data_IF_780734327506
#
_entry.id   IF_780734327506
#
_cell.length_a   1.000
_cell.length_b   1.000
_cell.length_c   1.000
_cell.angle_alpha   90.00
_cell.angle_beta   90.00
_cell.angle_gamma   90.00
#
_symmetry.space_group_name_H-M   'P 1'
#
loop_
_entity.id
_entity.type
_entity.pdbx_description
1 polymer ?
#
# COMPACT_ATOMS: atom_id res chain seq x y z
N UNK A 1 -18.59 5.14 13.63
CA UNK A 1 -17.34 5.38 13.48
C UNK A 1 -16.87 6.54 12.01
N UNK A 2 -16.01 6.97 11.47
CA UNK A 2 -15.78 7.77 10.73
C UNK A 2 -16.06 6.88 9.38
N UNK A 3 -17.28 7.68 8.49
CA UNK A 3 -17.49 7.47 7.14
C UNK A 3 -16.42 8.59 6.76
N UNK A 4 -16.32 8.19 5.47
CA UNK A 4 -15.87 9.05 4.42
C UNK A 4 -14.95 8.75 3.19
N UNK A 5 -13.77 9.19 2.70
CA UNK A 5 -12.89 9.03 2.12
C UNK A 5 -11.59 8.91 2.21
N UNK A 6 -11.18 7.85 2.23
CA UNK A 6 -9.58 7.70 2.10
C UNK A 6 -8.53 7.68 1.30
N UNK A 7 -7.56 8.77 1.03
CA UNK A 7 -6.68 8.63 0.25
C UNK A 7 -5.36 8.60 0.56
N UNK A 8 -5.12 7.01 -0.17
CA UNK A 8 -3.49 6.34 -0.24
C UNK A 8 -2.79 6.83 -0.80
N UNK A 9 -1.32 7.96 -0.67
CA UNK A 9 0.02 8.05 -1.43
C UNK A 9 0.38 7.03 -1.45
N UNK A 10 1.11 6.56 -2.58
CA UNK A 10 2.03 5.40 -2.40
C UNK A 10 3.73 6.51 -3.38
N UNK A 11 4.17 6.53 -2.80
CA UNK A 11 5.49 7.02 -3.16
C UNK A 11 6.73 6.58 -3.35
N UNK A 12 7.45 5.33 -2.80
CA UNK A 12 7.95 4.65 -3.18
C UNK A 12 8.74 3.33 -2.13
N UNK A 13 9.37 2.64 -2.48
CA UNK A 13 9.43 1.49 -1.91
C UNK A 13 10.67 1.33 -1.76
N UNK A 14 11.74 0.91 -0.85
CA UNK A 14 13.20 0.84 -0.50
C UNK A 14 13.37 -0.60 -0.19
N UNK A 15 14.68 -1.00 -0.54
CA UNK A 15 15.35 -2.50 -0.52
C UNK A 15 14.65 -3.99 -0.31
N UNK A 16 13.75 -3.48 -1.62
CA UNK A 16 12.71 -4.82 -1.47
C UNK A 16 13.71 -5.76 -1.95
N UNK A 17 13.77 -7.31 -1.25
CA UNK A 17 14.70 -8.25 -1.74
C UNK A 17 13.69 -9.94 -1.73
N UNK A 18 13.69 -9.94 -3.34
CA UNK A 18 13.11 -10.94 -3.43
C UNK A 18 14.08 -12.14 -3.43
N UNK A 19 14.03 -13.65 -3.37
CA UNK A 19 14.09 -14.72 -3.33
C UNK A 19 15.06 -14.99 -4.15
N UNK A 20 15.09 -14.72 -5.21
CA UNK A 20 15.51 -15.24 -6.69
C UNK A 20 17.01 -13.89 -6.97
N UNK A 21 17.38 -13.15 -6.39
CA UNK A 21 18.27 -11.41 -6.76
C UNK A 21 19.40 -12.12 -6.42
N UNK A 22 19.17 -12.89 -8.24
CA UNK A 22 20.95 -12.64 -8.86
C UNK A 22 21.01 -11.41 -10.06
N UNK A 23 20.23 -10.78 -10.25
CA UNK A 23 19.81 -10.15 -11.63
C UNK A 23 18.86 -8.67 -11.60
N UNK A 24 18.71 -8.32 -9.93
CA UNK A 24 18.01 -6.86 -9.93
C UNK A 24 16.76 -6.47 -11.06
N UNK A 25 15.96 -7.44 -11.74
CA UNK A 25 14.90 -7.35 -12.33
C UNK A 25 14.14 -7.93 -11.86
N UNK A 26 13.56 -7.22 -10.97
CA UNK A 26 12.51 -6.92 -10.15
C UNK A 26 11.23 -5.69 -11.02
N UNK A 27 10.16 -5.71 -11.28
CA UNK A 27 9.32 -4.85 -11.91
C UNK A 27 7.82 -4.89 -11.13
N UNK A 28 8.22 -4.22 -9.76
CA UNK A 28 6.97 -4.49 -8.38
C UNK A 28 5.93 -3.64 -8.55
N UNK A 29 4.72 -4.30 -8.19
CA UNK A 29 3.31 -3.14 -8.15
C UNK A 29 2.99 -4.01 -6.94
N UNK A 30 1.91 -2.68 -6.40
CA UNK A 30 1.33 -2.95 -5.06
C UNK A 30 -0.24 -2.93 -5.41
N UNK A 31 -1.01 -3.94 -4.09
CA UNK A 31 -1.89 -4.27 -3.72
C UNK A 31 -2.77 -4.01 -2.61
N UNK A 32 -3.27 -2.45 -2.79
CA UNK A 32 -3.91 -2.01 -1.67
C UNK A 32 -5.32 -2.74 -1.59
N UNK A 33 -5.61 -3.20 -0.19
CA UNK A 33 -6.72 -3.62 0.01
C UNK A 33 -7.59 -3.11 1.16
N UNK A 34 -8.62 -2.60 1.16
CA UNK A 34 -9.48 -2.04 2.29
C UNK A 34 -10.92 -2.44 2.54
N UNK A 35 -10.61 -3.52 3.44
CA UNK A 35 -12.42 -4.47 3.52
C UNK A 35 -11.92 -5.07 2.16
N UNK A 36 -13.32 -5.07 1.58
CA UNK A 36 -14.03 -5.62 0.38
C UNK A 36 -13.05 -5.15 -1.31
N UNK A 37 -12.06 -3.55 -0.81
CA UNK A 37 -12.16 -2.86 -2.26
C UNK A 37 -10.70 -2.83 -2.08
N UNK A 38 -9.92 -3.19 -3.35
CA UNK A 38 -8.93 -4.37 -4.24
C UNK A 38 -8.57 -3.19 -4.94
N UNK A 39 -7.43 -2.36 -4.94
CA UNK A 39 -6.05 -1.40 -5.75
C UNK A 39 -5.57 -1.92 -6.13
N UNK A 40 -4.62 -1.45 -7.26
CA UNK A 40 -3.60 -1.79 -7.78
C UNK A 40 -2.81 -0.86 -8.61
N UNK A 41 -1.83 -0.70 -8.36
CA UNK A 41 -0.97 -0.07 -8.93
C UNK A 41 -0.09 -0.15 -9.87
N UNK A 42 0.48 0.98 -10.86
CA UNK A 42 1.17 0.57 -12.19
C UNK A 42 2.22 -0.47 -11.71
N UNK A 43 2.65 -0.93 -12.50
CA UNK A 43 4.11 -1.83 -12.85
C UNK A 43 5.46 -1.36 -13.10
N UNK A 44 6.20 -0.89 -11.24
CA UNK A 44 7.66 -0.22 -11.58
C UNK A 44 8.79 -0.83 -12.11
N UNK A 45 8.54 -1.24 -13.73
CA UNK A 45 9.35 -1.85 -14.65
C UNK A 45 10.71 -1.13 -14.48
N UNK A 46 11.52 -2.11 -14.69
CA UNK A 46 13.29 -1.96 -14.52
C UNK A 46 13.55 -1.07 -13.69
N UNK A 47 12.73 -0.55 -12.60
CA UNK A 47 13.49 0.07 -11.11
C UNK A 47 13.70 -1.10 -9.98
N UNK A 48 13.94 -2.29 -10.19
CA UNK A 48 14.69 -3.38 -8.93
C UNK A 48 13.86 -3.04 -7.84
N UNK A 49 15.18 -3.08 -7.07
CA UNK A 49 14.81 -3.37 -5.46
C UNK A 49 13.95 -1.58 -4.74
N UNK A 50 14.27 -0.57 -5.52
CA UNK A 50 13.70 0.48 -5.39
C UNK A 50 13.26 1.64 -5.91
N UNK A 51 12.03 0.86 -6.13
CA UNK A 51 10.60 1.50 -7.52
C UNK A 51 9.94 2.74 -6.67
N UNK A 52 9.80 3.40 -7.86
CA UNK A 52 9.10 4.50 -7.14
C UNK A 52 7.97 4.80 -7.60
N UNK A 53 6.74 4.88 -7.89
CA UNK A 53 5.28 5.01 -8.51
C UNK A 53 4.52 6.52 -8.41
N UNK A 54 4.49 7.08 -7.34
CA UNK A 54 3.65 8.62 -7.15
C UNK A 54 2.34 8.73 -7.50
N UNK A 55 1.25 7.37 -7.18
CA UNK A 55 0.38 6.88 -7.24
C UNK A 55 -0.33 7.48 -6.08
N UNK A 56 -1.72 8.16 -6.50
CA UNK A 56 -2.68 7.93 -5.44
C UNK A 56 -3.80 7.24 -5.89
N UNK A 57 -4.41 6.79 -4.63
CA UNK A 57 -5.57 5.96 -4.55
C UNK A 57 -6.61 6.69 -3.66
N UNK A 58 -8.17 6.74 -3.89
CA UNK A 58 -9.17 6.89 -3.33
C UNK A 58 -9.80 5.64 -2.81
N UNK A 59 -10.28 5.27 -1.60
CA UNK A 59 -11.26 4.20 -1.35
C UNK A 59 -12.12 4.89 -0.12
N UNK A 60 -13.86 4.36 -0.19
CA UNK A 60 -14.42 4.44 0.48
C UNK A 60 -14.57 3.79 1.84
N UNK A 61 -14.23 4.67 2.74
CA UNK A 61 -14.18 4.09 4.67
C UNK A 61 -15.85 4.35 4.91
N UNK A 62 -16.19 2.99 5.16
CA UNK A 62 -17.68 2.92 5.77
C UNK A 62 -17.23 2.07 7.18
N UNK A 63 -18.15 2.36 8.16
CA UNK A 63 -18.34 1.71 9.48
C UNK A 63 -17.42 0.30 9.24
N UNK A 64 -16.41 0.11 10.51
CA UNK A 64 -15.68 -0.55 10.86
C UNK A 64 -14.52 -1.33 9.73
N UNK A 65 -13.54 -0.02 9.76
CA UNK A 65 -12.50 0.16 8.74
C UNK A 65 -11.21 0.21 10.17
N UNK A 66 -10.56 -0.44 10.03
CA UNK A 66 -9.52 -0.61 11.02
C UNK A 66 -7.67 -0.29 10.38
N UNK A 67 -7.88 -1.26 9.54
CA UNK A 67 -6.54 -1.27 8.33
C UNK A 67 -6.21 -1.35 7.02
N UNK A 68 -5.26 -0.60 6.69
CA UNK A 68 -5.39 -0.89 5.25
C UNK A 68 -3.63 -2.00 4.83
N UNK A 69 -4.28 -2.81 4.22
CA UNK A 69 -3.12 -4.09 3.95
C UNK A 69 -2.64 -3.97 2.43
N UNK A 70 -1.22 -3.67 2.89
CA UNK A 70 -0.58 -3.52 1.22
C UNK A 70 0.18 -4.21 0.41
N UNK A 71 -0.13 -5.44 -0.45
CA UNK A 71 0.63 -6.34 -1.10
C UNK A 71 1.73 -5.74 -2.33
N UNK A 72 2.90 -6.21 -1.34
CA UNK A 72 3.95 -6.15 -3.06
C UNK A 72 4.41 -7.68 -3.75
N UNK A 73 4.09 -7.17 -4.88
CA UNK A 73 4.05 -8.54 -5.87
C UNK A 73 4.79 -7.95 -7.22
N UNK A 74 5.73 -9.10 -7.57
CA UNK A 74 6.75 -9.11 -8.53
C UNK A 74 5.82 -9.34 -9.86
N UNK A 75 5.85 -8.94 -11.28
CA UNK A 75 5.33 -8.75 -12.30
C UNK A 75 6.14 -9.67 -13.12
N UNK A 76 6.41 -10.81 -13.44
CA UNK A 76 6.54 -11.79 -14.03
C UNK A 76 6.41 -11.93 -15.80
N UNK A 77 7.35 -11.62 -16.93
CA UNK A 77 6.24 -11.79 -17.91
C UNK A 77 6.38 -13.20 -18.32
N UNK A 78 6.73 -14.38 -17.34
CA UNK A 78 6.51 -15.46 -17.82
C UNK A 78 6.42 -16.68 -17.14
N UNK A 79 6.03 -16.10 -16.20
CA UNK A 79 5.48 -16.80 -14.77
C UNK A 79 4.85 -16.43 -14.32
N UNK A 80 3.85 -17.23 -13.19
CA UNK A 80 3.04 -16.42 -12.31
C UNK A 80 3.43 -15.32 -11.22
N UNK A 81 3.05 -14.32 -11.30
CA UNK A 81 3.16 -13.31 -10.43
C UNK A 81 3.97 -13.44 -9.12
N UNK A 82 5.22 -13.62 -8.76
CA UNK A 82 5.71 -13.41 -7.14
C UNK A 82 5.40 -13.08 -5.73
N UNK A 83 5.07 -12.99 -4.70
CA UNK A 83 4.71 -12.46 -3.81
C UNK A 83 6.36 -12.05 -2.98
N UNK A 84 6.59 -10.45 -2.83
CA UNK A 84 7.52 -10.40 -2.44
C UNK A 84 7.34 -9.99 -0.88
N UNK A 85 5.98 -9.50 -0.50
CA UNK A 85 6.15 -9.11 0.99
C UNK A 85 4.89 -8.35 1.27
N UNK A 86 4.29 -8.31 2.21
CA UNK A 86 3.09 -6.96 2.73
C UNK A 86 3.52 -6.52 3.86
N UNK A 87 2.63 -5.48 4.20
CA UNK A 87 2.86 -4.96 5.47
C UNK A 87 1.13 -3.94 5.30
N UNK A 88 1.16 -4.14 6.74
CA UNK A 88 -0.26 -3.69 7.45
C UNK A 88 0.00 -2.44 8.11
N UNK A 89 -0.80 -1.48 7.59
CA UNK A 89 -0.60 -0.25 8.46
C UNK A 89 -2.17 0.28 9.28
N UNK A 90 -2.23 0.43 10.56
CA UNK A 90 -3.38 0.81 11.22
C UNK A 90 -3.85 2.07 10.79
N UNK A 91 -5.65 2.03 10.71
CA UNK A 91 -5.97 3.47 10.28
C UNK A 91 -6.41 4.17 11.77
N UNK A 92 -6.52 3.94 12.81
CA UNK A 92 -6.73 4.29 13.78
C UNK A 92 -5.77 5.90 14.08
N UNK A 93 -4.98 5.70 14.31
CA UNK A 93 -4.04 7.53 13.98
C UNK A 93 -4.28 8.01 12.82
N UNK A 94 -4.96 7.96 11.69
CA UNK A 94 -5.39 8.60 10.82
C UNK A 94 -6.51 8.89 10.86
N UNK A 95 -7.52 8.57 11.84
CA UNK A 95 -8.99 8.92 12.40
C UNK A 95 -8.97 9.93 13.18
N UNK A 96 -7.29 10.06 13.89
CA UNK A 96 -7.55 10.83 15.17
C UNK A 96 -6.67 12.07 14.48
N UNK A 97 -6.11 12.27 13.78
CA UNK A 97 -5.24 13.41 13.27
C UNK A 97 -5.44 13.89 11.44
N UNK A 98 -6.40 13.01 10.61
CA UNK A 98 -6.82 13.72 9.57
C UNK A 98 -6.03 12.96 8.50
N UNK A 99 -4.64 13.15 8.81
CA UNK A 99 -3.76 12.97 8.05
C UNK A 99 -2.39 12.04 8.37
N UNK A 100 -1.36 11.39 7.75
CA UNK A 100 -0.16 10.60 8.36
C UNK A 100 0.87 10.93 6.96
N UNK A 101 1.68 11.56 7.33
CA UNK A 101 2.73 12.26 5.82
C UNK A 101 3.30 11.02 5.67
N UNK A 102 3.91 11.02 4.41
CA UNK A 102 4.68 9.83 3.90
C UNK A 102 5.65 9.02 4.77
N UNK A 103 5.06 8.48 5.19
CA UNK A 103 5.99 7.29 6.41
C UNK A 103 6.25 5.22 5.97
N UNK A 104 7.65 5.25 6.23
CA UNK A 104 8.14 4.26 6.14
C UNK A 104 7.37 3.03 6.87
N UNK A 105 7.18 1.75 6.23
CA UNK A 105 6.25 0.83 6.60
C UNK A 105 7.29 -0.31 6.72
N UNK A 106 7.51 -1.27 7.25
CA UNK A 106 7.97 -2.71 6.62
C UNK A 106 7.41 -3.50 6.16
N UNK A 107 8.14 -4.35 4.86
CA UNK A 107 7.36 -5.14 4.21
C UNK A 107 8.39 -6.26 4.89
N UNK A 108 7.11 -7.24 4.81
CA UNK A 108 7.49 -8.55 5.56
C UNK A 108 6.75 -9.53 4.55
N UNK A 109 7.19 -10.94 4.77
CA UNK A 109 7.42 -11.82 3.57
C UNK A 109 6.41 -12.93 4.58
N UNK A 110 5.80 -13.69 4.32
CA UNK A 110 4.70 -15.12 5.07
C UNK A 110 5.86 -15.24 5.97
N UNK A 111 7.16 -15.76 6.15
CA UNK A 111 7.51 -16.52 7.16
C UNK A 111 8.26 -14.81 7.85
N UNK A 112 7.60 -13.65 8.19
CA UNK A 112 7.53 -12.29 9.10
C UNK A 112 9.32 -12.17 8.78
N UNK A 113 9.99 -12.41 7.54
CA UNK A 113 11.09 -11.67 7.73
C UNK A 113 11.15 -10.75 6.77
N UNK A 114 11.72 -8.98 7.49
CA UNK A 114 11.90 -7.71 6.83
C UNK A 114 12.33 -8.01 5.25
N UNK A 115 11.94 -7.89 4.51
CA UNK A 115 11.87 -7.89 2.71
C UNK A 115 12.39 -6.53 2.05
N UNK A 116 12.26 -5.17 2.99
CA UNK A 116 12.39 -3.65 2.95
C UNK A 116 11.28 -2.88 3.25
N UNK A 117 11.32 -1.77 2.85
CA UNK A 117 10.03 -0.60 3.35
C UNK A 117 9.64 -0.21 1.90
N UNK A 118 8.36 0.32 2.57
CA UNK A 118 7.36 0.58 1.77
C UNK A 118 6.65 2.02 2.51
N UNK A 119 7.12 3.45 1.75
CA UNK A 119 6.89 4.53 1.91
C UNK A 119 5.50 5.04 1.28
N UNK A 120 4.47 5.05 2.09
CA UNK A 120 3.00 5.93 1.88
C UNK A 120 2.52 7.15 2.51
N UNK A 121 1.81 7.84 2.02
CA UNK A 121 1.13 9.39 2.23
C UNK A 121 -0.30 8.56 2.92
N UNK A 122 -1.11 9.13 3.98
CA UNK A 122 -2.54 8.85 4.31
C UNK A 122 -3.41 10.13 4.53
N UNK A 123 -4.26 10.39 4.07
CA UNK A 123 -5.23 11.39 4.06
C UNK A 123 -6.68 10.54 4.35
N UNK A 124 -7.42 10.95 5.66
CA UNK A 124 -8.21 11.16 5.19
C UNK A 124 -9.54 11.94 5.37
N UNK A 125 -10.71 11.97 5.17
CA UNK A 125 -11.58 13.20 4.19
C UNK A 125 -13.05 12.49 4.58
N UNK A 126 -13.37 12.95 5.92
CA UNK A 126 -15.35 12.67 6.56
C UNK A 126 -15.78 13.01 5.20
N UNK A 127 -16.88 12.22 5.22
CA UNK A 127 -18.00 12.79 4.38
C UNK A 127 -18.95 13.72 5.18
N UNK A 128 -19.24 14.66 5.02
CA UNK A 128 -20.09 15.85 5.42
C UNK A 128 -21.64 15.26 5.75
N UNK A 129 -21.58 15.12 6.60
CA UNK A 129 -22.91 14.11 7.54
C UNK A 129 -24.05 15.51 6.31
N UNK A 130 -24.82 14.93 5.49
CA UNK A 130 -26.32 15.66 4.55
C UNK A 130 -26.98 15.54 6.31
N UNK A 131 -27.21 16.84 6.81
CA UNK A 131 -28.69 17.40 7.08
C UNK A 131 -29.64 17.12 6.85
N UNK A 132 -30.61 15.76 6.67
CA UNK A 132 -31.81 15.84 6.13
C UNK A 132 -32.61 16.61 7.19
N UNK A 133 -33.24 18.02 6.27
CA UNK A 133 -34.19 18.19 6.83
C UNK A 133 -35.59 18.12 6.74
#
# INVERSE_FOLDING_TARGET
MPLGTLEVLLVEAKGLKNKDFLFNKMDPYVIFTVKTQEKKSTVAKGKGSDPEWNESFLFTVTDDVSELRLKIMDKDTFTKDDFVGEAIVPLEPLFADGRLPPTAYNVVNKDQEYRGEIIIGLTFTPEPQRSSF
#
